data_IF_803757490833
#
_entry.id   IF_803757490833
#
_cell.length_a   1.000
_cell.length_b   1.000
_cell.length_c   1.000
_cell.angle_alpha   90.00
_cell.angle_beta   90.00
_cell.angle_gamma   90.00
#
_symmetry.space_group_name_H-M   'P 1'
#
loop_
_entity.id
_entity.type
_entity.pdbx_description
1 polymer ?
#
# COMPACT_ATOMS: atom_id res chain seq x y z
N UNK A 1 -12.44 52.93 -64.89
CA UNK A 1 -11.27 53.27 -63.77
C UNK A 1 -10.38 52.28 -63.43
N UNK A 2 -9.45 52.51 -63.36
CA UNK A 2 -8.39 51.61 -63.39
C UNK A 2 -8.27 50.99 -61.97
N UNK A 3 -6.78 50.05 -61.63
CA UNK A 3 -5.57 49.80 -62.25
C UNK A 3 -4.79 48.76 -61.72
N UNK A 4 -4.80 47.84 -62.67
CA UNK A 4 -3.08 47.00 -63.11
C UNK A 4 -2.69 46.76 -61.41
N UNK A 5 -2.66 45.04 -61.27
CA UNK A 5 -1.77 44.54 -61.83
C UNK A 5 0.09 44.45 -61.79
N UNK A 6 0.27 43.57 -60.83
CA UNK A 6 1.55 42.63 -60.91
C UNK A 6 2.39 41.43 -60.60
N UNK A 7 1.93 40.14 -60.52
CA UNK A 7 2.95 39.44 -59.55
C UNK A 7 4.56 38.95 -60.41
N UNK A 8 4.89 38.37 -60.20
CA UNK A 8 6.11 37.94 -59.15
C UNK A 8 7.82 37.14 -59.56
N UNK A 9 8.39 37.16 -58.64
CA UNK A 9 9.46 36.45 -58.30
C UNK A 9 10.28 36.39 -59.58
N UNK A 10 11.78 35.29 -59.41
CA UNK A 10 12.65 35.31 -58.44
C UNK A 10 14.05 35.27 -59.17
N UNK A 11 15.17 35.48 -58.42
CA UNK A 11 16.34 34.64 -58.48
C UNK A 11 17.28 34.30 -56.76
N UNK A 12 17.85 33.16 -57.25
CA UNK A 12 19.05 32.29 -56.14
C UNK A 12 19.82 32.79 -56.39
N UNK A 13 20.92 32.96 -55.75
CA UNK A 13 22.67 31.58 -55.23
C UNK A 13 23.37 32.16 -54.78
N UNK A 14 24.24 31.30 -54.36
CA UNK A 14 25.26 30.83 -53.16
C UNK A 14 26.70 31.77 -53.65
N UNK A 15 27.28 31.63 -52.47
CA UNK A 15 28.44 31.24 -52.57
C UNK A 15 29.48 31.01 -50.88
N UNK A 16 30.35 30.37 -50.38
CA UNK A 16 31.23 30.24 -49.02
C UNK A 16 32.34 29.92 -49.76
N UNK A 17 33.19 30.37 -49.42
CA UNK A 17 34.11 30.53 -47.79
C UNK A 17 36.00 30.90 -48.27
N UNK A 18 36.16 31.74 -47.05
CA UNK A 18 37.64 31.92 -47.58
C UNK A 18 38.41 31.69 -45.86
N UNK A 19 39.11 30.77 -45.76
CA UNK A 19 40.18 30.48 -44.18
C UNK A 19 41.84 31.37 -44.28
N UNK A 20 42.23 31.31 -43.50
CA UNK A 20 43.63 31.91 -43.43
C UNK A 20 44.33 31.68 -42.10
N UNK A 21 45.20 30.79 -41.74
CA UNK A 21 45.78 29.83 -40.99
C UNK A 21 46.80 30.95 -40.68
N UNK A 22 47.41 29.97 -39.71
CA UNK A 22 48.79 29.94 -38.84
C UNK A 22 49.30 31.47 -37.96
N UNK A 23 50.02 31.07 -36.73
CA UNK A 23 50.66 32.04 -36.26
C UNK A 23 50.86 31.42 -34.62
N UNK A 24 51.29 30.05 -34.48
CA UNK A 24 52.91 29.91 -33.09
C UNK A 24 52.71 29.93 -32.21
N UNK A 25 53.09 29.17 -31.39
CA UNK A 25 53.33 28.53 -30.31
C UNK A 25 55.62 29.22 -29.91
N UNK A 26 55.76 29.46 -28.70
CA UNK A 26 56.88 29.27 -28.40
C UNK A 26 57.09 28.60 -27.01
N UNK A 27 58.11 27.32 -27.27
CA UNK A 27 58.03 26.25 -26.28
C UNK A 27 59.60 27.27 -25.24
N UNK A 28 59.92 26.71 -24.32
CA UNK A 28 61.10 27.35 -23.07
C UNK A 28 60.89 28.56 -22.30
N UNK A 29 61.46 28.15 -21.29
CA UNK A 29 62.71 27.15 -20.62
C UNK A 29 62.65 27.93 -18.84
N UNK A 30 63.63 25.91 -18.41
CA UNK A 30 64.02 26.41 -17.30
C UNK A 30 63.45 26.36 -15.89
N UNK A 31 63.35 24.27 -15.82
CA UNK A 31 63.19 24.05 -14.15
C UNK A 31 64.67 24.69 -13.39
N UNK A 32 63.83 24.36 -12.18
CA UNK A 32 64.62 24.61 -10.74
C UNK A 32 64.42 23.21 -9.85
N UNK A 33 65.35 22.20 -10.18
CA UNK A 33 65.51 21.33 -9.10
C UNK A 33 66.06 22.20 -7.63
N UNK A 34 65.41 21.24 -6.46
CA UNK A 34 65.77 21.50 -5.27
C UNK A 34 65.35 20.19 -4.56
N UNK A 35 66.63 20.14 -4.37
CA UNK A 35 67.04 18.42 -3.83
C UNK A 35 66.27 18.10 -2.37
N UNK A 36 66.25 16.66 -1.80
CA UNK A 36 65.14 16.65 -0.69
C UNK A 36 66.39 16.48 0.41
N UNK A 37 65.67 16.21 1.96
CA UNK A 37 65.70 14.61 1.98
C UNK A 37 64.95 14.53 2.96
N UNK A 38 65.02 13.41 3.38
CA UNK A 38 63.56 12.49 3.95
C UNK A 38 63.78 12.17 5.47
N UNK A 39 62.90 12.10 5.70
CA UNK A 39 63.01 11.00 7.22
C UNK A 39 61.54 10.66 8.16
N UNK A 40 60.99 9.59 7.48
CA UNK A 40 60.19 8.76 8.93
C UNK A 40 58.58 9.37 9.09
N UNK A 41 57.72 8.66 8.36
CA UNK A 41 56.63 7.95 8.96
C UNK A 41 55.94 8.32 10.50
N UNK A 42 55.09 9.38 10.52
CA UNK A 42 53.87 9.35 11.56
C UNK A 42 52.62 8.81 10.58
N UNK A 43 51.53 7.84 11.25
CA UNK A 43 50.95 7.27 10.04
C UNK A 43 49.30 7.91 10.56
N UNK A 44 49.03 8.78 9.93
CA UNK A 44 47.81 9.30 9.69
C UNK A 44 46.64 8.44 9.27
N UNK A 45 45.65 8.07 9.85
CA UNK A 45 44.77 8.11 9.61
C UNK A 45 44.49 8.13 7.43
N UNK A 46 44.10 7.74 7.01
CA UNK A 46 43.28 8.47 5.63
C UNK A 46 41.72 8.11 6.37
N UNK A 47 41.17 8.87 5.41
CA UNK A 47 39.44 8.78 5.09
C UNK A 47 39.42 7.82 5.57
N UNK A 48 38.29 7.31 6.12
CA UNK A 48 37.90 5.82 6.01
C UNK A 48 37.15 5.58 4.43
N UNK A 49 37.60 4.88 3.73
CA UNK A 49 37.12 4.53 2.16
C UNK A 49 35.89 4.97 1.88
N UNK A 50 35.84 5.33 0.93
CA UNK A 50 35.07 5.29 -0.07
C UNK A 50 35.06 3.48 -0.26
N UNK A 51 34.28 2.89 -0.03
CA UNK A 51 33.72 1.16 -0.31
C UNK A 51 32.90 1.63 -1.42
N UNK A 52 33.45 1.63 -2.56
CA UNK A 52 32.47 1.46 -3.84
C UNK A 52 31.70 0.21 -3.17
N UNK A 53 30.34 0.57 -2.22
CA UNK A 53 29.59 0.08 -3.01
C UNK A 53 28.79 -0.22 -4.07
N UNK A 54 29.16 -1.23 -5.08
CA UNK A 54 28.69 -1.50 -6.63
C UNK A 54 27.14 -1.06 -6.44
N UNK A 55 26.42 0.12 -5.94
CA UNK A 55 25.29 0.37 -6.18
C UNK A 55 24.96 1.62 -5.33
N UNK A 56 24.45 2.28 -7.06
CA UNK A 56 23.48 3.88 -6.02
C UNK A 56 22.84 3.42 -5.00
N UNK A 57 21.97 4.83 -4.12
CA UNK A 57 21.41 4.75 -3.64
C UNK A 57 19.78 4.00 -3.90
N UNK A 58 19.39 4.26 -5.50
CA UNK A 58 18.41 3.65 -5.87
C UNK A 58 18.48 1.97 -5.85
N UNK A 59 19.61 1.65 -6.20
CA UNK A 59 20.28 0.16 -6.24
C UNK A 59 19.88 -0.44 -4.85
N UNK A 60 20.11 0.24 -3.77
CA UNK A 60 19.99 0.08 -2.45
C UNK A 60 18.55 0.08 -1.98
N UNK A 61 18.22 1.07 -2.24
CA UNK A 61 16.36 0.93 -1.79
C UNK A 61 15.90 -0.07 -2.56
N UNK A 62 16.42 -0.61 -4.45
CA UNK A 62 15.90 -2.07 -4.73
C UNK A 62 15.77 -3.12 -4.13
N UNK A 63 17.18 -3.21 -3.57
CA UNK A 63 17.76 -4.53 -2.41
C UNK A 63 16.58 -4.60 -1.01
N UNK A 64 16.81 -3.43 -0.95
CA UNK A 64 15.61 -3.28 0.60
C UNK A 64 14.20 -3.63 0.39
N UNK A 65 13.84 -2.97 -0.96
CA UNK A 65 12.55 -3.79 -1.40
C UNK A 65 12.52 -5.03 -1.23
N UNK A 66 13.24 -6.12 -1.90
CA UNK A 66 13.62 -7.17 -2.13
C UNK A 66 13.43 -8.09 -1.37
N UNK A 67 13.97 -7.63 0.14
CA UNK A 67 14.39 -8.02 1.46
C UNK A 67 12.95 -7.77 2.59
N UNK A 68 11.92 -6.80 1.55
CA UNK A 68 10.89 -6.60 2.36
C UNK A 68 10.95 -4.96 3.22
N UNK A 69 11.94 -4.73 3.61
CA UNK A 69 12.26 -3.84 4.33
C UNK A 69 12.11 -2.02 3.52
N UNK A 70 10.34 -1.75 3.30
CA UNK A 70 10.43 -0.42 2.99
C UNK A 70 10.82 0.72 4.15
N UNK A 71 11.00 0.73 5.22
CA UNK A 71 11.67 1.73 5.93
C UNK A 71 13.50 1.89 5.43
N UNK A 72 14.09 1.26 4.71
CA UNK A 72 14.95 1.21 4.20
C UNK A 72 15.44 1.74 3.10
N UNK A 73 14.33 0.89 2.18
CA UNK A 73 13.96 1.35 0.90
C UNK A 73 13.56 2.88 1.02
N UNK A 74 12.87 3.65 1.86
CA UNK A 74 12.69 4.73 1.51
C UNK A 74 13.76 5.76 2.49
N UNK A 75 14.69 5.16 3.01
CA UNK A 75 16.27 5.82 3.39
C UNK A 75 16.81 6.32 2.58
N UNK A 76 17.01 5.53 1.74
CA UNK A 76 17.88 4.98 0.52
C UNK A 76 17.43 5.74 -0.33
N UNK A 77 16.28 5.77 -0.80
CA UNK A 77 15.79 7.17 -1.64
C UNK A 77 15.60 8.15 -1.47
N UNK A 78 15.58 8.64 0.10
CA UNK A 78 15.81 9.96 0.21
C UNK A 78 17.27 10.36 0.48
N UNK A 79 18.21 9.32 -0.11
CA UNK A 79 19.67 9.78 -0.04
C UNK A 79 19.61 10.42 -1.67
N UNK A 80 19.20 9.43 -2.82
CA UNK A 80 19.02 9.74 -3.84
C UNK A 80 18.36 10.71 -4.18
N UNK A 81 17.37 11.04 -3.69
CA UNK A 81 16.82 12.30 -3.98
C UNK A 81 18.00 13.78 -3.49
N UNK A 82 17.89 13.45 -2.03
CA UNK A 82 19.18 14.91 -1.76
C UNK A 82 20.55 14.80 -2.18
N UNK A 83 20.84 13.69 -3.46
CA UNK A 83 21.82 13.48 -4.17
C UNK A 83 21.47 14.90 -5.31
N UNK A 84 20.11 14.41 -6.11
CA UNK A 84 19.28 15.09 -7.45
C UNK A 84 18.26 15.62 -6.61
N UNK A 85 17.77 16.41 -6.10
CA UNK A 85 16.40 17.21 -5.79
C UNK A 85 15.41 17.49 -6.82
N UNK A 86 16.09 17.80 -8.25
CA UNK A 86 15.48 17.89 -9.59
C UNK A 86 15.08 16.93 -10.56
N UNK A 87 15.23 15.57 -9.89
CA UNK A 87 15.12 14.58 -11.04
C UNK A 87 13.50 13.64 -10.57
N UNK A 88 12.70 14.20 -12.24
CA UNK A 88 11.66 13.53 -11.65
C UNK A 88 10.87 12.47 -11.50
N UNK A 89 11.96 11.01 -11.84
CA UNK A 89 11.97 10.05 -11.97
C UNK A 89 12.41 9.32 -10.23
N UNK A 90 13.28 10.17 -9.84
CA UNK A 90 13.50 9.57 -8.16
C UNK A 90 12.37 10.12 -7.57
N UNK A 91 12.31 11.29 -7.55
CA UNK A 91 10.68 11.99 -6.76
C UNK A 91 9.43 11.11 -6.99
N UNK A 92 9.22 10.75 -8.44
CA UNK A 92 8.26 9.73 -8.30
C UNK A 92 8.61 8.51 -8.23
N UNK A 93 9.97 7.77 -8.24
CA UNK A 93 10.02 7.05 -7.18
C UNK A 93 9.76 6.47 -5.67
N UNK A 94 10.58 7.91 -5.13
CA UNK A 94 9.90 7.89 -4.19
C UNK A 94 8.57 8.21 -3.62
N UNK A 95 7.91 8.72 -4.47
CA UNK A 95 6.40 8.62 -3.94
C UNK A 95 5.61 7.12 -3.96
N UNK A 96 6.23 6.32 -5.16
CA UNK A 96 6.03 4.98 -4.37
C UNK A 96 6.37 4.15 -3.59
N UNK A 97 6.96 4.47 -2.65
CA UNK A 97 7.50 3.94 -1.59
C UNK A 97 6.50 4.23 -0.22
N UNK A 98 6.40 6.06 -0.57
CA UNK A 98 5.43 6.58 0.62
C UNK A 98 4.06 6.37 0.05
N UNK A 99 3.69 5.82 -0.77
CA UNK A 99 2.38 5.92 -0.86
C UNK A 99 2.47 4.12 -0.58
N UNK A 100 3.46 2.93 -0.51
CA UNK A 100 3.39 1.93 -0.04
C UNK A 100 3.52 1.91 1.32
N UNK A 101 3.98 3.06 2.19
CA UNK A 101 4.08 3.37 3.28
C UNK A 101 3.04 4.63 3.96
N UNK A 102 1.56 4.27 3.61
CA UNK A 102 0.38 4.97 3.50
C UNK A 102 1.06 6.62 3.82
N UNK A 103 1.71 6.79 3.52
CA UNK A 103 2.44 8.56 3.82
C UNK A 103 2.10 9.25 2.21
N UNK A 104 0.49 9.43 2.17
CA UNK A 104 -0.10 10.00 0.92
C UNK A 104 0.00 11.41 0.97
N UNK A 105 0.29 12.33 2.21
CA UNK A 105 0.43 13.77 1.76
C UNK A 105 1.92 14.22 1.12
N UNK A 106 2.72 13.33 1.68
CA UNK A 106 4.76 13.74 0.94
C UNK A 106 4.23 12.88 -0.04
N UNK A 107 4.09 11.79 -0.42
CA UNK A 107 3.97 11.29 -1.94
C UNK A 107 3.18 12.07 -2.59
N UNK A 108 2.06 12.90 -2.39
CA UNK A 108 1.37 14.05 -3.03
C UNK A 108 2.35 14.65 -3.60
N UNK A 109 3.03 15.53 -2.73
CA UNK A 109 4.23 16.60 -2.65
C UNK A 109 4.94 16.10 -3.92
N UNK A 110 5.80 15.00 -3.68
CA UNK A 110 6.77 14.30 -4.50
C UNK A 110 6.67 14.12 -5.83
N UNK A 111 5.15 13.35 -6.06
CA UNK A 111 4.37 12.98 -7.48
C UNK A 111 4.01 13.98 -8.14
N UNK A 112 3.93 15.87 -7.55
CA UNK A 112 3.41 17.17 -7.93
C UNK A 112 4.77 17.51 -8.43
N UNK A 113 6.29 17.45 -7.31
CA UNK A 113 7.40 18.02 -7.88
C UNK A 113 7.78 16.98 -9.23
N UNK A 114 7.49 15.61 -9.02
CA UNK A 114 7.74 15.55 -10.20
C UNK A 114 7.13 15.47 -11.53
N UNK A 115 5.67 15.74 -11.07
CA UNK A 115 5.03 16.16 -12.40
C UNK A 115 5.07 17.67 -13.16
N UNK A 116 5.67 18.70 -12.09
CA UNK A 116 6.23 20.05 -12.82
C UNK A 116 7.25 19.81 -12.96
N UNK A 117 8.41 18.76 -13.07
CA UNK A 117 9.76 18.80 -13.29
C UNK A 117 9.49 17.66 -14.71
N UNK A 118 8.82 17.18 -15.15
CA UNK A 118 8.71 16.70 -16.28
C UNK A 118 6.82 16.21 -16.36
N UNK A 119 6.04 17.04 -17.42
CA UNK A 119 4.54 16.80 -17.67
C UNK A 119 4.22 15.14 -18.18
N UNK A 120 5.23 15.40 -18.84
CA UNK A 120 5.36 13.92 -19.63
C UNK A 120 5.00 12.81 -18.97
N UNK A 121 5.49 13.01 -17.71
CA UNK A 121 5.95 11.59 -16.87
C UNK A 121 4.80 10.68 -16.26
N UNK A 122 4.02 9.61 -16.81
CA UNK A 122 3.07 9.16 -16.75
C UNK A 122 2.84 8.63 -15.36
N UNK A 123 3.86 7.99 -14.66
CA UNK A 123 4.34 7.58 -13.49
C UNK A 123 4.05 8.50 -12.59
N UNK A 124 4.38 9.84 -12.78
CA UNK A 124 4.38 11.09 -12.07
C UNK A 124 2.92 11.41 -11.82
N UNK A 125 2.37 11.97 -13.24
CA UNK A 125 0.68 11.99 -13.02
C UNK A 125 -0.25 11.14 -12.35
N UNK A 126 0.50 9.46 -12.57
CA UNK A 126 -0.49 8.18 -12.13
C UNK A 126 -0.35 7.81 -10.68
N UNK A 127 1.02 8.54 -9.59
CA UNK A 127 1.30 8.32 -8.83
C UNK A 127 0.19 10.04 -7.73
N UNK A 128 0.54 10.57 -8.49
CA UNK A 128 -0.15 12.01 -8.05
C UNK A 128 -1.72 11.09 -7.97
N UNK A 129 -2.36 10.92 -8.60
CA UNK A 129 -3.99 10.75 -8.69
C UNK A 129 -4.52 9.49 -7.74
N UNK A 130 -3.29 8.92 -7.63
CA UNK A 130 -3.40 7.33 -6.69
C UNK A 130 -2.94 8.34 -5.09
N UNK A 131 -2.00 8.98 -4.96
CA UNK A 131 -2.18 9.87 -3.54
C UNK A 131 -2.83 10.69 -3.26
N UNK A 132 -3.71 11.66 -4.34
CA UNK A 132 -4.66 12.07 -4.26
C UNK A 132 -6.28 11.51 -3.80
N UNK A 133 -6.37 10.31 -4.30
CA UNK A 133 -7.86 9.17 -3.91
C UNK A 133 -7.71 9.11 -2.86
N UNK A 134 -6.15 8.76 -1.86
CA UNK A 134 -5.85 7.86 -0.99
C UNK A 134 -6.39 9.35 0.30
N UNK A 135 -5.82 10.68 -0.04
CA UNK A 135 -6.76 11.69 0.28
C UNK A 135 -8.17 12.26 0.93
N UNK A 136 -8.81 11.15 -0.03
CA UNK A 136 -10.28 11.83 -0.32
C UNK A 136 -10.62 12.88 -1.54
N UNK A 137 -9.64 13.24 -1.90
CA UNK A 137 -9.44 14.39 -3.28
C UNK A 137 -10.32 13.99 -4.59
N UNK A 138 -11.07 12.81 -4.97
CA UNK A 138 -11.33 12.57 -5.71
C UNK A 138 -11.40 13.10 -6.95
N UNK A 139 -11.64 14.87 -6.71
CA UNK A 139 -11.71 15.70 -8.10
C UNK A 139 -10.24 15.78 -8.74
N UNK A 140 -9.17 16.08 -7.74
CA UNK A 140 -7.94 16.58 -7.96
C UNK A 140 -7.35 15.50 -8.78
N UNK A 141 -7.62 14.05 -7.87
CA UNK A 141 -7.35 12.62 -8.56
C UNK A 141 -8.08 12.31 -10.00
N UNK A 142 -9.23 12.68 -10.25
CA UNK A 142 -9.86 12.86 -11.88
C UNK A 142 -8.88 13.27 -12.83
N UNK A 143 -8.44 14.64 -12.27
CA UNK A 143 -7.98 15.62 -13.53
C UNK A 143 -6.55 15.11 -13.46
N UNK A 144 -5.90 14.41 -12.53
CA UNK A 144 -4.55 13.87 -12.29
C UNK A 144 -4.45 12.69 -13.46
N UNK A 145 -5.72 11.62 -13.53
CA UNK A 145 -5.88 10.44 -14.30
C UNK A 145 -6.07 10.89 -15.65
N UNK A 146 -6.89 12.04 -15.81
CA UNK A 146 -7.12 12.27 -16.97
C UNK A 146 -6.07 13.07 -17.39
N UNK A 147 -5.12 13.81 -17.32
CA UNK A 147 -3.75 13.99 -17.56
C UNK A 147 -2.81 12.73 -17.90
N UNK A 148 -3.11 11.80 -16.96
CA UNK A 148 -2.32 10.53 -17.31
C UNK A 148 -2.70 9.56 -18.24
N UNK A 149 -3.69 9.36 -19.12
CA UNK A 149 -4.75 8.83 -19.93
C UNK A 149 -4.49 9.91 -21.37
N UNK A 150 -3.85 11.16 -21.24
CA UNK A 150 -3.60 11.88 -22.73
C UNK A 150 -1.75 11.26 -22.25
N UNK A 151 -0.98 11.11 -21.60
CA UNK A 151 0.65 11.10 -21.67
C UNK A 151 0.46 9.03 -22.13
N UNK A 152 -0.58 8.68 -21.81
CA UNK A 152 -0.85 7.31 -22.13
C UNK A 152 -1.95 6.32 -22.70
N UNK A 153 -2.87 6.94 -23.69
CA UNK A 153 -4.28 6.87 -24.13
C UNK A 153 -4.19 4.80 -24.00
N UNK A 154 -5.26 4.35 -23.14
CA UNK A 154 -5.62 2.92 -23.30
C UNK A 154 -4.74 1.97 -22.54
N UNK A 155 -4.19 2.98 -21.27
CA UNK A 155 -3.69 2.32 -20.37
C UNK A 155 -4.52 1.61 -19.55
N UNK A 156 -4.97 0.72 -19.08
CA UNK A 156 -5.49 0.04 -18.08
C UNK A 156 -6.01 0.21 -16.61
N UNK A 157 -4.76 0.62 -16.32
CA UNK A 157 -4.51 1.33 -15.15
C UNK A 157 -5.50 2.33 -14.45
N UNK A 158 -4.71 3.22 -15.74
CA UNK A 158 -5.50 5.03 -15.73
C UNK A 158 -7.17 4.58 -15.64
N UNK A 159 -7.83 3.60 -16.42
CA UNK A 159 -8.97 3.61 -16.90
C UNK A 159 -9.57 2.98 -15.45
N UNK A 160 -9.42 1.81 -14.72
CA UNK A 160 -9.65 1.10 -13.59
C UNK A 160 -9.74 2.34 -12.78
N UNK A 161 -8.41 3.07 -12.45
CA UNK A 161 -8.23 4.54 -11.17
C UNK A 161 -9.37 5.38 -11.63
N UNK A 162 -10.40 5.69 -12.99
CA UNK A 162 -10.85 6.75 -13.12
C UNK A 162 -12.31 6.53 -12.80
N UNK A 163 -12.62 5.22 -13.29
CA UNK A 163 -14.02 4.27 -12.75
C UNK A 163 -14.15 4.25 -11.23
N UNK A 164 -12.75 4.59 -10.45
CA UNK A 164 -12.91 3.85 -8.78
C UNK A 164 -13.12 5.62 -8.34
N UNK A 165 -12.51 6.90 -9.02
CA UNK A 165 -13.14 7.97 -8.89
C UNK A 165 -14.20 8.07 -9.32
N UNK A 166 -14.83 7.87 -10.14
CA UNK A 166 -15.87 8.45 -10.24
C UNK A 166 -16.83 7.65 -9.79
N UNK A 167 -16.85 6.50 -9.11
CA UNK A 167 -17.47 5.59 -8.37
C UNK A 167 -17.55 6.21 -7.07
N UNK A 168 -16.71 6.41 -6.14
CA UNK A 168 -16.21 7.41 -5.23
C UNK A 168 -16.84 8.88 -4.95
N UNK A 169 -17.13 9.34 -6.10
CA UNK A 169 -17.37 10.54 -6.09
C UNK A 169 -19.33 10.36 -6.22
N UNK A 170 -19.70 9.61 -7.22
CA UNK A 170 -20.87 9.35 -6.78
C UNK A 170 -21.18 9.19 -5.71
N UNK A 171 -20.71 8.00 -5.06
CA UNK A 171 -21.40 7.89 -3.50
C UNK A 171 -21.39 9.10 -2.19
N UNK A 172 -20.39 9.75 -2.75
CA UNK A 172 -20.77 11.09 -2.03
C UNK A 172 -21.72 12.14 -2.55
N UNK A 173 -22.56 12.02 -3.55
CA UNK A 173 -23.36 12.95 -4.07
C UNK A 173 -24.29 12.37 -3.99
N UNK A 174 -24.58 10.63 -3.97
CA UNK A 174 -25.95 10.19 -3.64
C UNK A 174 -26.08 9.85 -1.68
N UNK A 175 -24.68 10.02 -1.48
CA UNK A 175 -25.68 10.36 0.11
C UNK A 175 -26.19 11.99 0.06
N UNK A 176 -27.75 11.64 0.81
CA UNK A 176 -28.50 12.88 0.67
C UNK A 176 -27.59 14.29 1.29
N UNK A 177 -27.78 15.01 -0.02
CA UNK A 177 -27.74 17.01 0.02
C UNK A 177 -28.14 17.21 1.86
N UNK A 178 -27.38 17.35 2.55
CA UNK A 178 -27.70 17.67 3.98
C UNK A 178 -26.52 18.91 4.02
N UNK A 179 -26.89 20.23 3.85
CA UNK A 179 -26.46 21.03 4.12
C UNK A 179 -25.36 21.79 2.72
N UNK A 180 -25.90 22.09 1.93
CA UNK A 180 -25.21 23.24 1.17
C UNK A 180 -26.76 24.51 1.36
N UNK A 181 -26.31 25.65 2.41
CA UNK A 181 -26.60 26.49 2.97
C UNK A 181 -26.14 27.66 3.74
N UNK A 182 -25.17 28.18 3.54
CA UNK A 182 -24.60 29.71 4.09
C UNK A 182 -25.70 30.37 5.10
N UNK A 183 -25.72 30.37 5.92
CA UNK A 183 -26.29 31.44 7.21
C UNK A 183 -26.86 31.56 8.44
N UNK A 184 -25.82 32.08 9.08
CA UNK A 184 -25.38 31.93 10.30
C UNK A 184 -26.93 32.99 10.65
N UNK A 185 -27.05 33.17 12.15
CA UNK A 185 -25.91 33.56 13.04
C UNK A 185 -26.57 33.10 14.23
N UNK A 186 -25.70 33.61 15.26
CA UNK A 186 -24.63 33.31 16.50
C UNK A 186 -25.71 32.57 17.34
N UNK A 187 -24.71 31.85 17.88
CA UNK A 187 -25.00 31.54 19.80
C UNK A 187 -24.14 30.75 20.10
N UNK A 188 -23.55 30.81 21.16
CA UNK A 188 -22.31 31.04 21.74
C UNK A 188 -20.68 29.67 21.37
N UNK A 189 -19.96 29.72 20.68
CA UNK A 189 -19.22 28.83 20.53
C UNK A 189 -18.18 28.61 22.02
N UNK A 190 -17.83 27.13 22.06
CA UNK A 190 -17.19 26.98 23.06
C UNK A 190 -15.98 26.67 22.13
N UNK A 191 -15.14 27.88 22.53
CA UNK A 191 -13.66 27.62 22.59
C UNK A 191 -13.16 26.09 21.79
N UNK A 192 -12.75 26.16 20.78
CA UNK A 192 -11.92 24.88 20.14
C UNK A 192 -11.11 25.29 19.64
N UNK A 193 -10.06 26.19 20.43
CA UNK A 193 -8.41 26.95 19.35
C UNK A 193 -7.93 25.53 19.80
N UNK A 194 -7.11 24.90 18.78
CA UNK A 194 -6.36 24.27 18.22
C UNK A 194 -6.22 24.16 16.61
N UNK A 195 -5.59 25.31 16.17
CA UNK A 195 -4.82 26.02 15.43
C UNK A 195 -3.31 25.99 16.00
N UNK A 196 -2.93 25.08 15.75
CA UNK A 196 -1.08 25.00 16.33
C UNK A 196 -0.86 23.82 15.35
N UNK A 197 0.66 24.18 14.87
CA UNK A 197 1.79 23.61 14.05
C UNK A 197 1.93 22.74 15.18
N UNK A 198 1.82 21.01 15.20
CA UNK A 198 2.40 20.22 15.73
C UNK A 198 1.70 19.22 16.71
N UNK A 199 0.58 19.21 16.16
CA UNK A 199 -0.59 18.12 16.60
C UNK A 199 -0.53 16.42 16.27
N UNK A 200 0.16 15.96 16.84
CA UNK A 200 0.71 14.30 16.72
C UNK A 200 -0.76 14.00 16.45
N UNK A 201 -0.69 13.02 14.92
CA UNK A 201 -1.89 12.21 14.94
C UNK A 201 -1.52 10.69 15.41
N UNK A 202 -2.64 10.31 16.39
CA UNK A 202 -2.61 9.05 17.05
C UNK A 202 -4.03 7.86 15.70
N UNK A 203 -3.17 7.03 15.55
CA UNK A 203 -4.27 5.91 15.03
C UNK A 203 -4.65 4.98 16.29
N UNK A 204 -6.17 4.98 15.73
CA UNK A 204 -7.19 4.21 16.41
C UNK A 204 -7.83 3.44 15.90
N UNK A 205 -8.16 2.66 16.88
CA UNK A 205 -9.16 1.31 16.35
C UNK A 205 -10.15 0.77 17.12
N UNK A 206 -11.57 0.50 16.69
CA UNK A 206 -12.54 -0.14 17.38
C UNK A 206 -13.00 -1.25 16.91
N UNK A 207 -14.03 -2.10 17.89
CA UNK A 207 -14.92 -3.32 17.46
C UNK A 207 -15.74 -3.34 18.53
N UNK A 208 -16.84 -3.99 18.30
CA UNK A 208 -17.82 -4.10 19.16
C UNK A 208 -17.93 -5.46 19.73
N UNK A 209 -18.84 -5.47 21.09
CA UNK A 209 -19.39 -7.11 20.94
C UNK A 209 -20.95 -6.32 21.04
N UNK A 210 -21.81 -7.57 21.16
CA UNK A 210 -22.82 -7.57 21.49
C UNK A 210 -23.32 -6.82 22.81
N UNK A 211 -22.31 -6.11 23.77
CA UNK A 211 -22.67 -5.51 25.17
C UNK A 211 -21.55 -4.48 25.35
N UNK A 212 -20.61 -4.40 24.70
CA UNK A 212 -19.58 -3.35 24.73
C UNK A 212 -19.10 -2.99 23.43
N UNK A 213 -18.39 -1.55 23.62
CA UNK A 213 -17.86 -1.02 22.43
C UNK A 213 -16.11 -0.78 22.63
N UNK A 214 -15.08 -1.32 21.91
CA UNK A 214 -14.04 -0.83 22.71
C UNK A 214 -13.32 -0.13 21.79
N UNK A 215 -12.76 1.02 22.39
CA UNK A 215 -11.52 2.08 21.43
C UNK A 215 -10.12 2.26 22.32
N UNK A 216 -9.52 1.88 21.29
CA UNK A 216 -7.92 1.72 21.02
C UNK A 216 -7.37 2.67 20.70
N UNK A 217 -6.45 3.75 21.58
CA UNK A 217 -5.94 4.57 20.65
C UNK A 217 -4.28 4.30 20.79
N UNK A 218 -3.19 4.58 19.76
CA UNK A 218 -2.08 3.97 19.71
C UNK A 218 -1.23 5.12 20.20
N UNK A 219 -1.07 5.43 21.35
CA UNK A 219 -0.14 6.62 21.52
C UNK A 219 1.03 5.74 22.13
N UNK A 220 2.10 5.84 22.24
CA UNK A 220 3.11 5.69 22.97
C UNK A 220 3.91 6.05 24.09
N UNK A 221 3.59 5.34 24.91
CA UNK A 221 4.49 6.16 26.60
C UNK A 221 3.61 7.34 26.76
N UNK A 222 2.55 7.14 26.92
CA UNK A 222 1.43 8.11 27.75
C UNK A 222 1.03 7.79 28.76
N UNK A 223 1.93 8.47 30.14
CA UNK A 223 1.53 7.88 31.47
C UNK A 223 -0.56 8.99 31.75
N UNK A 224 -1.15 7.76 32.32
CA UNK A 224 -2.39 8.13 32.63
C UNK A 224 -3.00 9.39 33.34
N UNK A 225 -1.95 10.22 33.81
CA UNK A 225 -1.97 12.05 34.34
C UNK A 225 -2.15 12.52 32.83
N UNK A 226 -1.53 12.22 31.90
CA UNK A 226 -1.56 13.04 31.10
C UNK A 226 -2.49 12.72 29.57
N UNK A 227 -3.33 11.92 29.69
CA UNK A 227 -5.09 11.26 28.91
C UNK A 227 -6.21 11.35 29.93
N UNK A 228 -7.15 12.62 29.19
CA UNK A 228 -8.46 12.49 30.02
C UNK A 228 -9.50 11.84 28.81
N UNK A 229 -10.24 10.95 29.21
CA UNK A 229 -11.43 10.38 28.55
C UNK A 229 -12.67 11.14 29.25
N UNK A 230 -13.44 11.55 28.35
CA UNK A 230 -14.70 12.24 29.17
C UNK A 230 -15.58 11.15 28.09
N UNK A 231 -16.40 10.74 28.79
CA UNK A 231 -17.82 9.95 28.12
C UNK A 231 -18.92 10.30 28.60
N UNK A 232 -19.39 10.51 27.35
CA UNK A 232 -21.27 11.19 27.86
C UNK A 232 -21.98 10.19 26.81
N UNK A 233 -23.35 9.96 27.12
CA UNK A 233 -23.84 9.28 26.62
C UNK A 233 -24.03 9.16 24.96
N UNK A 234 -23.82 9.89 23.98
CA UNK A 234 -23.39 9.67 22.95
C UNK A 234 -22.42 10.07 22.27
N UNK A 235 -21.28 10.78 23.34
CA UNK A 235 -19.91 11.26 22.70
C UNK A 235 -18.95 10.69 23.77
N UNK A 236 -17.25 10.39 22.83
CA UNK A 236 -16.70 10.02 23.40
C UNK A 236 -15.56 11.42 23.09
N UNK A 237 -15.27 12.06 24.60
CA UNK A 237 -13.55 12.78 23.72
C UNK A 237 -12.68 12.49 24.57
N UNK A 238 -11.66 12.08 23.91
CA UNK A 238 -10.14 11.76 24.88
C UNK A 238 -9.13 12.54 24.38
N UNK A 239 -8.92 13.04 24.74
CA UNK A 239 -7.58 14.66 25.10
C UNK A 239 -6.07 13.91 25.71
N UNK A 240 -5.02 14.37 24.64
CA UNK A 240 -3.87 13.97 25.21
C UNK A 240 -3.00 15.12 25.38
N UNK A 241 -2.50 15.22 26.06
CA UNK A 241 -1.67 16.50 26.52
C UNK A 241 0.13 16.31 26.60
N UNK A 242 0.82 17.23 25.90
CA UNK A 242 2.24 17.22 25.75
C UNK A 242 3.02 17.13 27.36
N UNK A 243 4.33 16.96 27.37
CA UNK A 243 4.98 17.33 28.78
C UNK A 243 5.04 18.94 29.01
N UNK A 244 4.64 19.81 28.25
CA UNK A 244 4.35 21.20 28.26
C UNK A 244 3.05 21.40 28.75
N UNK A 245 1.93 20.17 28.91
CA UNK A 245 0.87 20.44 29.30
C UNK A 245 0.01 20.97 28.40
N UNK A 246 0.28 21.29 26.50
CA UNK A 246 -0.59 21.99 25.39
C UNK A 246 -1.26 20.48 25.13
N UNK A 247 -2.29 20.56 24.79
CA UNK A 247 -3.22 19.35 23.98
C UNK A 247 -2.31 19.23 22.69
N UNK A 248 -2.00 17.64 22.97
CA UNK A 248 -1.36 17.60 21.73
C UNK A 248 -2.21 16.57 20.50
N UNK A 249 -3.10 16.06 20.85
CA UNK A 249 -4.35 15.08 20.36
C UNK A 249 -5.48 15.48 20.87
N UNK A 250 -6.31 15.28 20.05
CA UNK A 250 -7.80 15.37 20.90
C UNK A 250 -8.78 14.37 19.79
N UNK A 251 -9.20 13.07 20.22
CA UNK A 251 -10.39 12.72 19.29
C UNK A 251 -11.44 12.83 20.13
N UNK A 252 -12.56 13.23 19.18
CA UNK A 252 -14.00 13.46 19.71
C UNK A 252 -14.79 12.64 18.51
N UNK A 253 -15.16 11.77 19.25
CA UNK A 253 -16.47 10.97 18.47
C UNK A 253 -18.18 10.97 19.11
N UNK A 254 -19.25 11.43 18.20
CA UNK A 254 -19.84 11.31 18.33
C UNK A 254 -20.31 9.80 18.43
N UNK A 255 -21.01 9.27 19.67
CA UNK A 255 -21.13 7.42 18.81
C UNK A 255 -22.98 6.93 18.51
N UNK A 256 -22.74 6.22 17.64
CA UNK A 256 -23.63 5.94 17.12
C UNK A 256 -24.68 4.96 17.44
N UNK A 257 -24.50 5.28 18.97
CA UNK A 257 -25.56 4.70 20.08
C UNK A 257 -25.61 5.05 21.27
N UNK A 258 -26.20 4.68 22.24
CA UNK A 258 -26.02 5.56 23.50
C UNK A 258 -25.52 4.39 24.07
N UNK A 259 -24.19 4.85 25.12
CA UNK A 259 -23.58 4.06 26.49
C UNK A 259 -24.01 4.62 27.78
N UNK A 260 -23.43 3.89 28.51
CA UNK A 260 -23.78 3.92 29.87
C UNK A 260 -22.33 4.49 30.28
N UNK A 261 -22.38 5.57 30.60
CA UNK A 261 -20.96 6.29 31.39
C UNK A 261 -20.71 5.32 32.91
N UNK A 262 -21.56 4.99 33.11
CA UNK A 262 -21.36 4.37 34.48
C UNK A 262 -20.56 3.04 34.64
N UNK A 263 -20.82 2.52 33.31
CA UNK A 263 -20.30 1.11 33.14
C UNK A 263 -19.56 1.04 32.18
N UNK A 264 -18.69 2.77 31.98
CA UNK A 264 -17.11 2.49 31.35
C UNK A 264 -15.65 2.29 31.90
N UNK A 265 -15.31 1.58 31.42
CA UNK A 265 -13.85 1.22 32.00
C UNK A 265 -12.69 1.82 31.10
N UNK A 266 -11.67 2.65 31.27
CA UNK A 266 -10.87 3.07 31.09
C UNK A 266 -9.67 2.23 31.28
N UNK A 267 -8.61 1.96 30.60
CA UNK A 267 -7.47 1.04 31.21
C UNK A 267 -6.45 1.70 30.10
N UNK A 268 -5.24 1.92 30.68
CA UNK A 268 -4.05 2.66 29.68
C UNK A 268 -2.90 1.85 30.08
N UNK A 269 -2.51 1.68 28.97
CA UNK A 269 -1.34 0.38 28.47
C UNK A 269 -0.20 0.92 28.06
N UNK A 270 0.91 1.07 28.81
CA UNK A 270 1.95 1.86 27.83
C UNK A 270 2.39 1.53 26.06
N UNK A 271 1.54 0.85 25.28
CA UNK A 271 1.52 1.16 24.14
C UNK A 271 0.14 1.90 23.27
N UNK A 272 -0.76 1.97 24.01
CA UNK A 272 -2.18 2.14 23.44
C UNK A 272 -3.57 2.50 25.19
N UNK A 273 -3.79 3.73 24.55
CA UNK A 273 -5.29 3.72 25.47
C UNK A 273 -6.27 2.94 25.17
N UNK A 274 -6.93 2.16 26.08
CA UNK A 274 -7.91 1.64 25.75
C UNK A 274 -9.62 1.87 26.47
N UNK A 275 -10.34 2.22 25.73
CA UNK A 275 -11.73 2.81 26.62
C UNK A 275 -12.85 1.47 26.15
N UNK A 276 -13.11 1.10 27.24
CA UNK A 276 -14.38 -0.01 26.93
C UNK A 276 -15.89 0.72 27.33
N UNK A 277 -16.72 0.98 26.58
CA UNK A 277 -17.81 1.33 26.46
C UNK A 277 -18.49 0.50 26.62
N UNK A 278 -19.84 0.48 27.96
CA UNK A 278 -20.85 -0.39 28.10
C UNK A 278 -22.00 0.12 27.36
N UNK A 279 -22.84 -0.57 26.21
CA UNK A 279 -23.43 -0.33 25.65
C UNK A 279 -24.81 -0.28 26.51
N UNK A 280 -25.68 0.68 26.58
CA UNK A 280 -27.55 0.87 27.13
C UNK A 280 -28.20 -0.05 25.97
N UNK A 281 -28.35 0.04 25.00
CA UNK A 281 -29.37 -0.36 24.38
C UNK A 281 -29.49 -1.85 23.22
N UNK A 282 -28.19 -2.81 23.86
CA UNK A 282 -27.61 -3.47 23.60
C UNK A 282 -27.34 -3.38 21.83
N UNK A 283 -27.52 -2.60 21.13
CA UNK A 283 -27.65 -2.13 19.62
C UNK A 283 -26.01 -2.14 18.93
N UNK A 284 -26.86 -3.21 17.72
CA UNK A 284 -25.16 -3.04 17.04
C UNK A 284 -25.11 -2.13 16.29
N UNK A 285 -23.69 -1.54 16.19
CA UNK A 285 -23.32 -0.09 15.67
C UNK A 285 -22.76 -0.57 14.30
N UNK A 286 -23.23 0.53 12.89
CA UNK A 286 -22.55 0.53 11.90
C UNK A 286 -21.43 1.31 11.67
N UNK A 287 -20.95 1.81 12.53
CA UNK A 287 -19.59 2.84 12.74
C UNK A 287 -19.45 3.41 13.95
N UNK A 288 -18.53 3.56 14.14
CA UNK A 288 -18.44 3.89 15.75
C UNK A 288 -19.15 5.92 15.76
N UNK A 289 -18.85 6.54 14.79
CA UNK A 289 -19.30 7.58 14.80
C UNK A 289 -21.12 7.86 14.09
N UNK A 290 -21.71 8.19 15.02
CA UNK A 290 -23.04 8.42 14.54
C UNK A 290 -23.15 9.67 12.99
N UNK A 291 -23.82 8.98 12.02
CA UNK A 291 -23.58 9.23 10.73
C UNK A 291 -22.53 9.26 9.72
N UNK A 292 -21.77 8.61 10.49
CA UNK A 292 -20.34 8.16 9.67
C UNK A 292 -21.24 6.96 8.86
N UNK A 293 -20.87 7.32 7.53
CA UNK A 293 -21.33 6.29 6.46
C UNK A 293 -20.12 5.16 6.61
N UNK A 294 -20.36 4.21 7.57
CA UNK A 294 -20.28 3.20 7.69
C UNK A 294 -19.33 2.66 6.14
N UNK A 295 -18.83 3.10 6.06
CA UNK A 295 -18.19 1.81 4.65
C UNK A 295 -18.78 0.22 4.56
N UNK A 296 -19.51 -0.13 4.31
CA UNK A 296 -19.59 -1.66 4.36
C UNK A 296 -18.56 -2.65 4.37
N UNK A 297 -17.89 -2.63 5.21
CA UNK A 297 -16.98 -4.25 4.81
C UNK A 297 -17.90 -5.50 4.21
N UNK A 298 -18.18 -4.41 3.14
CA UNK A 298 -18.29 -6.20 1.95
C UNK A 298 -17.23 -6.25 2.32
N UNK A 299 -16.43 -7.47 2.10
CA UNK A 299 -15.60 -8.59 2.41
C UNK A 299 -14.54 -7.86 1.39
N UNK A 300 -13.61 -7.88 1.63
CA UNK A 300 -12.31 -7.87 0.46
C UNK A 300 -12.83 -9.22 -0.49
N UNK A 301 -12.82 -8.75 -1.37
CA UNK A 301 -12.46 -10.53 -2.30
C UNK A 301 -11.28 -10.52 -2.45
N UNK A 302 -10.77 -11.77 -1.74
CA UNK A 302 -9.66 -12.59 -2.10
C UNK A 302 -9.37 -12.43 -3.52
N UNK A 303 -8.02 -12.09 -4.10
CA UNK A 303 -7.62 -12.23 -5.46
C UNK A 303 -8.04 -13.02 -6.47
N UNK A 304 -9.11 -14.34 -6.39
CA UNK A 304 -9.86 -14.91 -7.15
C UNK A 304 -11.26 -14.79 -7.11
N UNK A 305 -11.85 -14.44 -6.56
CA UNK A 305 -13.33 -14.22 -6.45
C UNK A 305 -13.56 -13.97 -7.78
N UNK A 306 -14.10 -14.79 -8.60
CA UNK A 306 -14.63 -14.38 -10.39
C UNK A 306 -16.08 -13.62 -10.02
N UNK A 307 -16.18 -12.84 -10.82
CA UNK A 307 -17.34 -12.42 -11.62
C UNK A 307 -18.21 -13.37 -11.44
N UNK A 308 -18.88 -14.18 -10.66
CA UNK A 308 -20.38 -14.76 -11.35
C UNK A 308 -21.59 -14.88 -10.10
N UNK A 309 -22.43 -14.67 -10.55
CA UNK A 309 -23.79 -14.12 -9.62
C UNK A 309 -23.80 -15.70 -8.43
N UNK A 310 -24.33 -15.06 -7.10
CA UNK A 310 -24.84 -16.14 -6.53
C UNK A 310 -25.91 -17.00 -6.85
N UNK A 311 -25.54 -18.07 -7.39
CA UNK A 311 -26.81 -19.16 -7.65
C UNK A 311 -26.42 -20.57 -8.23
N UNK A 312 -25.35 -20.66 -9.58
CA UNK A 312 -25.05 -21.19 -10.02
C UNK A 312 -24.17 -22.37 -9.84
N UNK A 313 -24.24 -23.07 -8.82
CA UNK A 313 -22.96 -23.68 -7.92
C UNK A 313 -23.02 -24.95 -8.89
N UNK A 314 -24.23 -25.95 -9.35
CA UNK A 314 -24.28 -27.09 -10.10
C UNK A 314 -23.72 -26.86 -11.60
N UNK A 315 -23.71 -25.71 -12.08
CA UNK A 315 -23.25 -25.21 -13.24
C UNK A 315 -21.76 -25.47 -13.43
N UNK A 316 -21.17 -24.31 -12.53
CA UNK A 316 -19.99 -24.59 -11.81
C UNK A 316 -19.43 -25.90 -11.70
N UNK A 317 -20.16 -26.87 -11.00
CA UNK A 317 -19.46 -28.05 -10.70
C UNK A 317 -19.92 -29.17 -12.08
N UNK A 318 -19.87 -28.55 -13.23
CA UNK A 318 -20.40 -29.38 -14.60
C UNK A 318 -19.37 -28.51 -15.77
N UNK A 319 -19.09 -27.35 -15.28
CA UNK A 319 -18.06 -26.85 -16.16
C UNK A 319 -16.14 -27.17 -15.62
N UNK A 320 -16.52 -27.14 -14.33
CA UNK A 320 -15.36 -27.53 -13.77
C UNK A 320 -15.06 -29.44 -13.90
N UNK A 321 -15.88 -30.20 -14.18
CA UNK A 321 -16.00 -31.66 -14.54
C UNK A 321 -15.57 -31.95 -15.98
N UNK A 322 -15.86 -30.89 -16.76
CA UNK A 322 -15.76 -30.71 -18.43
C UNK A 322 -13.98 -29.91 -18.59
N UNK A 323 -13.91 -29.10 -18.32
CA UNK A 323 -12.17 -28.94 -17.72
C UNK A 323 -11.50 -29.44 -17.45
N UNK A 324 -11.41 -30.44 -16.20
CA UNK A 324 -10.71 -31.29 -15.77
C UNK A 324 -10.65 -32.66 -16.06
N UNK A 325 -11.93 -32.80 -17.07
CA UNK A 325 -11.56 -34.33 -18.20
C UNK A 325 -10.78 -33.37 -19.41
N UNK A 326 -10.47 -32.45 -19.85
CA UNK A 326 -9.49 -32.53 -21.25
C UNK A 326 -7.93 -32.33 -21.03
N UNK A 327 -7.72 -31.78 -19.99
CA UNK A 327 -6.08 -31.60 -19.86
C UNK A 327 -5.86 -33.19 -19.05
N UNK A 328 -4.59 -34.09 -19.78
CA UNK A 328 -4.50 -34.98 -19.97
C UNK A 328 -2.84 -34.20 -19.36
N UNK A 329 -2.37 -34.43 -18.12
CA UNK A 329 -1.40 -34.08 -16.91
C UNK A 329 -0.39 -35.13 -16.50
N UNK A 330 0.92 -34.92 -17.42
CA UNK A 330 1.86 -36.18 -16.96
C UNK A 330 2.51 -35.90 -14.98
N UNK A 331 2.46 -37.17 -14.54
CA UNK A 331 3.47 -37.32 -13.38
C UNK A 331 2.31 -37.66 -12.49
N UNK A 332 2.63 -36.79 -11.22
CA UNK A 332 1.98 -36.98 -10.10
C UNK A 332 0.54 -36.38 -9.69
N UNK A 333 0.13 -35.40 -11.25
CA UNK A 333 -1.27 -34.88 -10.51
C UNK A 333 -2.18 -35.64 -11.94
N UNK A 334 -1.36 -36.60 -12.67
CA UNK A 334 -2.56 -37.75 -13.35
C UNK A 334 -2.77 -38.65 -12.04
N UNK A 335 -1.61 -38.88 -10.86
CA UNK A 335 -1.68 -39.86 -9.78
C UNK A 335 -2.92 -39.27 -8.90
N UNK A 336 -3.10 -38.23 -8.45
CA UNK A 336 -3.81 -37.46 -7.63
C UNK A 336 -5.12 -37.53 -8.53
N UNK A 337 -5.10 -37.51 -9.64
CA UNK A 337 -6.64 -37.48 -10.61
C UNK A 337 -7.26 -38.59 -10.52
N UNK A 338 -6.58 -39.45 -10.21
CA UNK A 338 -7.17 -40.95 -10.21
C UNK A 338 -7.53 -41.33 -8.99
N UNK A 339 -6.74 -41.31 -7.78
CA UNK A 339 -6.91 -41.08 -6.63
C UNK A 339 -8.08 -40.36 -6.36
N UNK A 340 -8.43 -39.21 -6.75
CA UNK A 340 -9.94 -38.37 -6.65
C UNK A 340 -11.25 -39.44 -7.18
N UNK A 341 -10.88 -39.66 -8.24
CA UNK A 341 -11.97 -40.12 -9.01
C UNK A 341 -12.51 -41.35 -8.28
N UNK A 342 -11.27 -42.47 -7.82
CA UNK A 342 -11.74 -43.93 -7.21
C UNK A 342 -12.21 -42.86 -5.60
N UNK A 343 -12.07 -42.03 -4.68
CA UNK A 343 -12.19 -41.73 -4.25
C UNK A 343 -14.19 -41.12 -4.35
N UNK A 344 -13.97 -40.73 -4.79
CA UNK A 344 -15.69 -39.63 -5.86
C UNK A 344 -16.57 -40.99 -6.05
N UNK A 345 -15.90 -41.81 -6.51
CA UNK A 345 -16.67 -43.01 -7.03
C UNK A 345 -16.93 -44.24 -5.86
N UNK A 346 -16.54 -44.35 -4.93
CA UNK A 346 -16.01 -45.41 -3.98
C UNK A 346 -17.43 -45.57 -2.97
N UNK A 347 -17.73 -46.44 -2.74
CA UNK A 347 -18.61 -46.84 -1.41
C UNK A 347 -18.16 -46.31 0.16
N UNK A 348 -19.01 -46.06 0.80
CA UNK A 348 -18.36 -45.52 1.88
C UNK A 348 -17.80 -46.10 2.96
N UNK A 349 -17.22 -47.41 2.56
CA UNK A 349 -16.70 -48.43 3.13
C UNK A 349 -15.27 -48.31 2.69
N UNK A 350 -15.32 -48.35 0.99
CA UNK A 350 -13.92 -48.19 0.46
C UNK A 350 -13.25 -46.76 0.99
N UNK A 351 -14.02 -45.53 0.93
CA UNK A 351 -13.46 -44.42 1.31
C UNK A 351 -13.03 -43.81 2.92
N UNK A 352 -13.62 -44.80 3.66
CA UNK A 352 -13.11 -45.34 5.32
C UNK A 352 -11.77 -45.85 5.06
N UNK A 353 -11.90 -47.04 4.32
CA UNK A 353 -10.58 -48.03 3.95
C UNK A 353 -9.67 -47.24 3.40
N UNK A 354 -9.49 -46.56 2.61
CA UNK A 354 -8.85 -45.42 1.76
C UNK A 354 -7.81 -44.72 2.87
N UNK A 355 -8.84 -43.72 3.48
CA UNK A 355 -8.71 -42.53 4.47
C UNK A 355 -7.59 -43.19 5.81
N UNK A 356 -8.12 -44.81 6.21
CA UNK A 356 -7.45 -45.25 7.37
C UNK A 356 -6.27 -45.73 7.08
N UNK A 357 -5.99 -46.55 5.37
CA UNK A 357 -5.11 -46.43 5.43
C UNK A 357 -3.98 -46.06 4.93
N UNK A 358 -4.01 -44.84 4.58
CA UNK A 358 -3.21 -44.20 4.04
C UNK A 358 -2.98 -43.50 5.96
N UNK A 359 -4.09 -43.15 6.17
CA UNK A 359 -3.10 -41.97 7.81
C UNK A 359 -2.23 -43.14 8.31
N UNK A 360 -2.55 -44.56 8.68
CA UNK A 360 -2.04 -45.81 9.32
C UNK A 360 -0.56 -45.80 9.04
N UNK A 361 -0.42 -45.73 7.13
CA UNK A 361 0.87 -46.22 6.69
C UNK A 361 1.78 -44.58 6.10
N UNK A 362 1.36 -43.68 6.97
CA UNK A 362 2.32 -42.62 6.56
C UNK A 362 1.83 -41.48 5.23
N UNK A 363 0.61 -41.95 4.43
CA UNK A 363 0.98 -42.04 2.96
C UNK A 363 1.54 -42.69 2.07
N UNK A 364 2.23 -43.89 2.57
CA UNK A 364 2.69 -44.45 1.64
C UNK A 364 2.00 -45.88 0.84
N UNK A 365 0.75 -46.24 1.63
CA UNK A 365 0.05 -47.74 1.21
C UNK A 365 -1.52 -47.25 0.98
N UNK A 366 -2.46 -46.81 0.05
CA UNK A 366 -3.95 -47.29 0.05
C UNK A 366 -4.27 -48.53 -0.56
N UNK A 367 -5.14 -48.53 0.25
CA UNK A 367 -6.00 -49.81 0.46
C UNK A 367 -7.43 -49.97 0.10
N UNK A 368 -7.96 -50.39 -0.31
CA UNK A 368 -9.30 -50.03 -0.81
C UNK A 368 -10.11 -51.01 -0.34
N UNK A 369 -9.85 -52.14 0.73
CA UNK A 369 -10.65 -53.44 1.31
C UNK A 369 -10.86 -53.14 2.77
N UNK A 370 -12.22 -52.36 3.32
CA UNK A 370 -12.20 -52.33 4.79
C UNK A 370 -11.97 -53.38 5.23
N UNK A 371 -12.31 -54.90 5.03
CA UNK A 371 -12.81 -55.88 6.17
C UNK A 371 -11.08 -56.25 6.26
N UNK A 372 -10.53 -55.75 5.69
CA UNK A 372 -8.72 -56.05 6.12
C UNK A 372 -8.11 -55.03 6.86
N UNK A 373 -8.42 -53.89 6.10
CA UNK A 373 -7.92 -52.44 7.46
C UNK A 373 -8.78 -52.21 8.26
N UNK A 374 -10.13 -52.71 8.48
CA UNK A 374 -11.03 -52.63 9.36
C UNK A 374 -10.22 -53.50 10.90
N UNK A 375 -9.40 -54.68 10.29
CA UNK A 375 -8.94 -55.69 11.61
C UNK A 375 -7.56 -55.26 12.24
N UNK A 376 -6.89 -54.73 11.30
CA UNK A 376 -5.71 -54.35 11.78
C UNK A 376 -4.60 -53.62 11.16
N UNK A 377 -3.80 -53.15 11.86
CA UNK A 377 -2.97 -51.91 11.65
C UNK A 377 -2.62 -52.15 10.08
N UNK A 378 -2.16 -50.70 9.28
CA UNK A 378 -1.18 -50.76 7.96
C UNK A 378 -0.27 -50.51 8.11
N UNK A 379 1.12 -51.38 8.16
CA UNK A 379 2.17 -50.85 8.36
C UNK A 379 2.98 -50.09 6.83
N UNK A 380 3.59 -49.05 7.33
CA UNK A 380 4.59 -48.29 6.75
C UNK A 380 5.81 -49.23 5.64
N UNK A 381 4.99 -49.17 3.90
CA UNK A 381 6.22 -50.14 3.54
C UNK A 381 6.92 -48.57 2.47
N UNK A 382 8.08 -47.76 2.48
CA UNK A 382 8.72 -47.34 1.59
C UNK A 382 8.76 -47.49 0.36
N UNK A 383 8.77 -46.94 -0.69
CA UNK A 383 9.12 -46.78 -2.08
C UNK A 383 10.47 -47.32 -1.49
N UNK A 384 11.34 -48.05 -2.69
CA UNK A 384 12.49 -48.37 -2.33
C UNK A 384 13.63 -47.37 -2.76
N UNK A 385 14.76 -47.26 -1.59
CA UNK A 385 15.15 -46.15 -1.70
C UNK A 385 15.15 -44.96 -0.27
N UNK A 386 13.91 -45.03 0.05
CA UNK A 386 14.00 -43.92 1.30
C UNK A 386 13.31 -44.87 2.96
N UNK A 387 14.53 -44.68 3.81
CA UNK A 387 14.24 -45.00 5.12
C UNK A 387 13.26 -44.55 5.66
N UNK A 388 12.27 -45.47 6.57
CA UNK A 388 11.13 -44.49 7.37
C UNK A 388 11.84 -43.55 7.96
N UNK A 389 11.19 -42.59 8.57
CA UNK A 389 11.47 -41.46 9.23
C UNK A 389 10.64 -41.56 10.19
N UNK A 390 11.25 -42.61 11.29
CA UNK A 390 10.72 -42.79 12.82
C UNK A 390 10.30 -41.94 13.33
N UNK A 391 8.79 -40.73 13.61
CA UNK A 391 8.83 -40.14 14.43
C UNK A 391 9.03 -40.61 16.45
#
# INVERSE_FOLDING_TARGET
MPSRARGPRPVRSAATPRAFRDGTLPRGVAARRSKRPAQHRGRDPAPSGCVTAMGGPVESAFFALLDGDLAAACAHMDQAVASEPGRAELLSARAELKIRDEQFMEALEDATKAAEADKSLFSALLRKGIASFHLDEFEAAQEAFAEAGKARPGDSGVAAWTQKCAAALATLQAAPAAAGGSGAPAAPALDATLTGAGAKKYRHQWYQTGTHVYVSVFAKNIPKERATVDVRDNALLIQVRSEAGEPEYELAVQLGGKVDPAGTVVEHVAPKIEVKLAKADGSQWTDLQQGGSGAQDDGIPLPWASKRRPGDWSKLESEIAAEEKDEQLEGDAALMKLFKNIYKDADDDTRRAMMKSYSESGGTVLSTNWKEVGAGKVEVKPPAGQEPMKM
#
